data_IF_416833322541
#
_entry.id   IF_416833322541
#
_cell.length_a   1.000
_cell.length_b   1.000
_cell.length_c   1.000
_cell.angle_alpha   90.00
_cell.angle_beta   90.00
_cell.angle_gamma   90.00
#
_symmetry.space_group_name_H-M   'P 1'
#
loop_
_entity.id
_entity.type
_entity.pdbx_description
1 polymer ?
#
# COMPACT_ATOMS: atom_id res chain seq x y z
N UNK A 1 -17.55 26.01 -19.17
CA UNK A 1 -18.72 25.23 -18.12
C UNK A 1 -17.95 23.86 -18.03
N UNK A 2 -17.38 23.52 -16.91
CA UNK A 2 -16.44 22.19 -16.42
C UNK A 2 -17.64 21.01 -16.96
N UNK A 3 -17.82 19.85 -17.41
CA UNK A 3 -18.59 18.74 -17.88
C UNK A 3 -18.62 17.96 -16.51
N UNK A 4 -19.28 18.05 -15.52
CA UNK A 4 -19.75 16.66 -14.32
C UNK A 4 -19.39 15.06 -15.11
N UNK A 5 -17.80 14.61 -14.27
CA UNK A 5 -18.06 13.20 -14.98
C UNK A 5 -18.81 12.50 -14.43
N UNK A 6 -19.66 11.83 -15.09
CA UNK A 6 -20.61 10.53 -14.67
C UNK A 6 -20.20 9.83 -13.63
N UNK A 7 -20.46 9.19 -12.96
CA UNK A 7 -20.09 8.24 -11.73
C UNK A 7 -20.83 7.13 -12.10
N UNK A 8 -20.49 6.14 -12.07
CA UNK A 8 -20.74 4.59 -12.19
C UNK A 8 -20.79 3.83 -10.93
N UNK A 9 -21.67 3.20 -10.16
CA UNK A 9 -21.23 2.04 -9.31
C UNK A 9 -20.40 1.19 -9.93
N UNK A 10 -19.88 0.46 -8.55
CA UNK A 10 -19.04 -1.00 -9.00
C UNK A 10 -20.08 -2.35 -9.16
N UNK A 11 -20.79 -2.19 -9.07
CA UNK A 11 -22.03 -3.58 -9.41
C UNK A 11 -22.42 -3.52 -11.09
N UNK A 12 -22.41 -2.06 -11.43
CA UNK A 12 -22.82 -1.82 -12.89
C UNK A 12 -21.24 -1.93 -13.56
N UNK A 13 -20.02 -1.55 -13.01
CA UNK A 13 -19.17 -1.84 -14.07
C UNK A 13 -18.56 -2.90 -14.11
N UNK A 14 -18.66 -3.70 -13.08
CA UNK A 14 -18.62 -5.16 -13.12
C UNK A 14 -19.65 -6.20 -14.19
N UNK A 15 -20.95 -5.43 -13.80
CA UNK A 15 -21.92 -5.89 -15.33
C UNK A 15 -21.25 -5.81 -16.60
N UNK A 16 -21.23 -4.43 -16.41
CA UNK A 16 -20.27 -4.10 -18.07
C UNK A 16 -19.33 -4.44 -18.62
N UNK A 17 -18.34 -5.28 -17.75
CA UNK A 17 -17.06 -6.21 -17.56
C UNK A 17 -17.68 -7.61 -18.35
N UNK A 18 -18.58 -8.00 -17.35
CA UNK A 18 -19.02 -9.22 -17.64
C UNK A 18 -19.45 -9.54 -18.94
N UNK A 19 -20.05 -8.40 -19.28
CA UNK A 19 -21.03 -8.61 -21.26
C UNK A 19 -19.99 -8.55 -21.95
N UNK A 20 -18.67 -8.06 -21.18
CA UNK A 20 -17.68 -7.33 -22.52
C UNK A 20 -17.35 -8.62 -22.50
N UNK A 21 -16.75 -9.39 -21.71
CA UNK A 21 -16.11 -11.06 -21.37
C UNK A 21 -16.78 -11.85 -22.05
N UNK A 22 -18.49 -12.04 -22.24
CA UNK A 22 -19.15 -12.79 -22.57
C UNK A 22 -19.39 -13.13 -24.30
N UNK A 23 -18.41 -11.68 -24.86
CA UNK A 23 -18.26 -11.63 -26.30
C UNK A 23 -19.17 -10.31 -26.96
N UNK A 24 -20.24 -9.84 -26.19
CA UNK A 24 -20.68 -8.75 -26.55
C UNK A 24 -19.96 -7.69 -27.32
N UNK A 25 -20.13 -7.03 -28.00
CA UNK A 25 -19.40 -6.03 -28.95
C UNK A 25 -19.37 -4.88 -28.19
N UNK A 26 -18.63 -3.88 -27.65
CA UNK A 26 -18.06 -3.12 -27.33
C UNK A 26 -19.06 -1.66 -27.80
N UNK A 27 -19.63 -1.76 -29.06
CA UNK A 27 -20.31 -0.74 -29.28
C UNK A 27 -21.45 -0.72 -29.02
N UNK A 28 -22.11 -2.13 -28.96
CA UNK A 28 -23.31 -2.40 -28.24
C UNK A 28 -23.57 -1.99 -26.98
N UNK A 29 -22.45 -2.28 -26.06
CA UNK A 29 -22.80 -2.39 -25.00
C UNK A 29 -22.35 -0.37 -24.84
N UNK A 30 -21.80 0.30 -25.31
CA UNK A 30 -21.93 2.06 -25.64
C UNK A 30 -22.95 2.18 -25.88
N UNK A 31 -23.48 1.53 -26.52
CA UNK A 31 -25.02 2.63 -27.21
C UNK A 31 -25.89 2.00 -25.89
N UNK A 32 -26.19 0.90 -25.50
CA UNK A 32 -27.16 0.12 -24.29
C UNK A 32 -27.36 1.18 -23.61
N UNK A 33 -25.70 0.98 -22.69
CA UNK A 33 -25.98 1.99 -21.24
C UNK A 33 -25.14 3.25 -21.37
N UNK A 34 -25.19 3.69 -22.87
CA UNK A 34 -24.79 5.10 -23.55
C UNK A 34 -23.60 5.46 -22.37
N UNK A 35 -22.33 5.02 -22.63
CA UNK A 35 -20.75 5.23 -21.93
C UNK A 35 -20.57 5.18 -22.85
N UNK A 36 -19.33 6.04 -22.96
CA UNK A 36 -17.72 6.23 -23.64
C UNK A 36 -17.41 4.89 -24.01
N UNK A 37 -17.09 4.36 -25.30
CA UNK A 37 -17.05 3.27 -25.63
C UNK A 37 -15.41 2.86 -25.06
N UNK A 38 -14.46 3.61 -24.78
CA UNK A 38 -13.24 3.33 -24.12
C UNK A 38 -13.39 2.84 -22.54
N UNK A 39 -14.35 2.80 -21.61
CA UNK A 39 -14.49 2.21 -20.33
C UNK A 39 -14.79 1.40 -20.57
N UNK A 40 -15.90 0.10 -20.68
CA UNK A 40 -15.89 -1.42 -20.76
C UNK A 40 -14.28 -1.41 -20.62
N UNK A 41 -13.67 -1.31 -22.00
CA UNK A 41 -11.96 -1.92 -22.17
C UNK A 41 -11.17 -1.41 -20.39
N UNK A 42 -11.77 -0.07 -20.22
CA UNK A 42 -10.96 0.14 -18.98
C UNK A 42 -11.05 -0.45 -17.86
N UNK A 43 -12.55 -0.37 -17.67
CA UNK A 43 -12.84 -1.40 -16.48
C UNK A 43 -12.47 -2.68 -16.33
N UNK A 44 -12.50 -3.27 -17.30
CA UNK A 44 -11.52 -5.02 -17.91
C UNK A 44 -10.37 -4.53 -17.15
N UNK A 45 -9.56 -3.69 -17.76
CA UNK A 45 -8.37 -3.71 -17.37
C UNK A 45 -7.63 -3.11 -15.59
N UNK A 46 -8.51 -2.09 -15.10
CA UNK A 46 -8.76 -2.11 -13.66
C UNK A 46 -8.95 -2.97 -12.74
N UNK A 47 -10.03 -3.94 -13.24
CA UNK A 47 -10.20 -5.33 -12.84
C UNK A 47 -9.37 -6.22 -12.44
N UNK A 48 -8.52 -6.40 -13.74
CA UNK A 48 -7.77 -7.65 -13.86
C UNK A 48 -6.74 -7.27 -12.81
N UNK A 49 -5.94 -5.70 -13.04
CA UNK A 49 -5.11 -5.42 -12.55
C UNK A 49 -5.05 -5.58 -10.62
N UNK A 50 -6.37 -5.13 -9.99
CA UNK A 50 -6.57 -5.38 -8.85
C UNK A 50 -8.71 -5.39 -8.27
N UNK A 51 -8.97 -6.90 -8.46
CA UNK A 51 -10.45 -7.08 -8.40
C UNK A 51 -10.82 -6.36 -7.08
N UNK A 52 -9.83 -6.40 -5.79
CA UNK A 52 -10.82 -5.95 -4.10
C UNK A 52 -10.61 -4.00 -4.39
N UNK A 53 -9.67 -3.52 -4.94
CA UNK A 53 -9.56 -2.33 -5.39
C UNK A 53 -9.85 -1.78 -6.95
N UNK A 54 -10.49 -1.96 -7.17
CA UNK A 54 -11.12 -1.62 -8.66
C UNK A 54 -12.28 -0.91 -8.68
N UNK A 55 -11.59 -0.29 -9.77
CA UNK A 55 -12.85 1.19 -10.25
C UNK A 55 -12.89 2.61 -8.79
N UNK A 56 -11.89 2.62 -8.11
CA UNK A 56 -11.41 3.41 -7.03
C UNK A 56 -11.37 4.67 -7.59
N UNK A 57 -10.87 4.50 -8.75
CA UNK A 57 -10.65 5.79 -9.82
C UNK A 57 -9.52 6.20 -9.43
N UNK A 58 -9.11 7.32 -10.39
CA UNK A 58 -7.65 7.72 -10.38
C UNK A 58 -7.42 9.21 -8.98
N UNK A 59 -7.55 8.56 -8.08
CA UNK A 59 -7.45 9.62 -7.16
C UNK A 59 -5.87 9.13 -7.24
N UNK A 60 -5.31 10.16 -7.06
CA UNK A 60 -4.07 10.88 -7.46
C UNK A 60 -2.94 9.47 -6.91
N UNK A 61 -2.85 8.36 -7.94
CA UNK A 61 -1.61 7.11 -7.56
C UNK A 61 -0.75 7.52 -6.61
N UNK A 62 0.16 8.53 -7.68
CA UNK A 62 1.56 9.16 -7.51
C UNK A 62 1.61 9.59 -5.87
N UNK A 63 0.61 10.68 -5.01
CA UNK A 63 0.92 10.91 -4.17
C UNK A 63 0.54 9.76 -2.79
N UNK A 64 -0.25 8.90 -3.38
CA UNK A 64 -0.44 7.19 -2.47
C UNK A 64 1.10 6.55 -2.58
N UNK A 65 1.88 6.59 -3.76
CA UNK A 65 2.99 5.89 -3.64
C UNK A 65 3.73 6.51 -2.95
N UNK A 66 4.04 7.91 -3.44
CA UNK A 66 5.13 8.67 -2.68
C UNK A 66 5.13 8.67 -1.14
N UNK A 67 3.42 8.73 -0.87
CA UNK A 67 3.16 8.51 0.80
C UNK A 67 3.56 6.87 1.85
N UNK A 68 3.41 5.92 0.54
CA UNK A 68 4.06 4.93 0.97
C UNK A 68 5.58 4.70 1.11
N UNK A 69 6.30 4.99 0.05
CA UNK A 69 7.29 5.03 0.10
C UNK A 69 8.39 5.95 1.38
N UNK A 70 7.40 7.04 1.54
CA UNK A 70 8.34 7.71 2.69
C UNK A 70 7.67 6.98 4.06
N UNK A 71 6.38 6.40 4.46
CA UNK A 71 6.35 5.47 5.32
C UNK A 71 7.40 4.41 5.43
N UNK A 72 7.57 3.55 4.53
CA UNK A 72 8.68 2.59 4.26
C UNK A 72 9.66 2.78 4.86
N UNK A 73 10.20 4.16 4.29
CA UNK A 73 11.79 4.54 4.76
C UNK A 73 11.47 5.04 6.54
N UNK A 74 10.39 5.39 6.80
CA UNK A 74 10.89 6.18 8.40
C UNK A 74 10.03 4.64 9.02
N UNK A 75 9.59 3.35 8.60
CA UNK A 75 9.77 2.32 9.70
C UNK A 75 10.96 1.32 9.36
N UNK A 76 12.01 1.58 8.39
CA UNK A 76 13.19 1.14 8.65
C UNK A 76 13.68 1.52 9.60
N UNK A 77 13.92 3.03 9.19
CA UNK A 77 14.57 4.10 10.53
C UNK A 77 14.44 3.69 11.88
N UNK A 78 12.66 3.64 12.05
CA UNK A 78 12.83 3.31 13.66
C UNK A 78 13.34 1.92 13.73
N UNK A 79 13.06 1.20 12.84
CA UNK A 79 13.76 -0.34 13.17
C UNK A 79 15.45 -0.32 13.52
N UNK A 80 15.73 0.17 12.33
CA UNK A 80 17.20 0.29 13.32
C UNK A 80 17.31 1.25 14.27
N UNK A 81 16.76 2.20 14.58
CA UNK A 81 17.09 2.59 16.05
C UNK A 81 16.80 1.85 17.26
N UNK A 82 15.24 1.30 17.01
CA UNK A 82 14.98 0.06 18.00
C UNK A 82 15.63 -1.11 18.10
N UNK A 83 16.73 -1.88 17.26
CA UNK A 83 17.68 -2.64 17.01
C UNK A 83 19.00 -2.12 18.03
N UNK A 84 19.84 -0.69 17.60
CA UNK A 84 20.68 -0.27 18.41
C UNK A 84 20.37 0.27 19.65
N UNK A 85 19.16 0.30 20.32
CA UNK A 85 18.69 0.86 21.51
C UNK A 85 18.70 -0.85 21.97
N UNK A 86 18.09 -1.69 21.67
CA UNK A 86 18.33 -3.14 22.11
C UNK A 86 19.75 -3.62 22.45
N UNK A 87 20.85 -3.08 21.30
CA UNK A 87 22.20 -3.80 21.56
C UNK A 87 22.80 -2.43 22.86
N UNK A 88 22.58 -1.53 23.20
CA UNK A 88 23.10 -0.77 23.87
C UNK A 88 22.66 -1.18 25.38
N UNK A 89 21.73 -1.60 25.08
CA UNK A 89 21.07 -1.64 26.60
C UNK A 89 21.64 -3.29 27.07
N UNK A 90 21.61 -4.20 26.25
CA UNK A 90 22.24 -5.69 26.56
C UNK A 90 23.72 -5.20 26.65
N UNK A 91 24.51 -4.87 26.26
CA UNK A 91 25.81 -4.56 26.74
C UNK A 91 25.95 -3.74 27.75
N UNK A 92 25.38 -2.82 27.92
CA UNK A 92 24.83 -2.17 29.06
C UNK A 92 24.83 -2.97 30.54
N UNK A 93 23.64 -3.55 30.46
CA UNK A 93 23.37 -4.78 31.02
C UNK A 93 24.39 -5.81 31.41
N UNK A 94 25.29 -6.08 30.79
CA UNK A 94 26.18 -6.97 30.52
C UNK A 94 27.56 -6.08 31.36
N UNK A 95 27.92 -5.20 31.06
CA UNK A 95 28.73 -4.41 32.20
C UNK A 95 28.33 -4.64 33.69
N UNK A 96 27.53 -3.83 33.67
CA UNK A 96 27.19 -4.08 35.26
C UNK A 96 26.91 -5.57 35.61
N UNK A 97 26.90 -6.62 35.15
CA UNK A 97 27.08 -7.85 35.53
C UNK A 97 28.83 -7.86 35.92
N UNK A 98 29.27 -8.08 34.90
CA UNK A 98 30.70 -8.27 35.11
C UNK A 98 31.39 -7.16 36.42
N UNK A 99 30.85 -5.73 36.42
CA UNK A 99 31.15 -5.28 37.51
C UNK A 99 30.93 -5.82 38.98
N UNK A 100 29.82 -6.33 38.93
CA UNK A 100 29.29 -7.10 40.25
C UNK A 100 29.66 -7.98 40.49
N UNK A 101 30.39 -8.72 39.70
CA UNK A 101 31.05 -10.19 39.51
C UNK A 101 33.07 -10.11 40.04
N UNK A 102 33.38 -8.99 39.77
CA UNK A 102 34.88 -8.33 40.18
C UNK A 102 35.02 -8.50 40.73
N UNK A 103 35.68 -9.66 42.26
CA UNK A 103 36.32 -9.28 43.06
C UNK A 103 36.93 -8.08 43.36
N UNK A 104 36.86 -7.31 44.60
CA UNK A 104 37.92 -6.21 44.91
C UNK A 104 39.53 -7.00 45.21
N UNK A 105 40.05 -6.54 44.13
CA UNK A 105 41.23 -7.01 44.36
C UNK A 105 42.03 -6.13 45.81
N UNK A 106 42.06 -6.88 46.59
CA UNK A 106 43.03 -6.53 47.52
C UNK A 106 44.34 -6.43 47.04
N UNK A 107 44.76 -5.64 46.94
CA UNK A 107 45.98 -4.55 46.58
C UNK A 107 45.60 -2.93 48.00
N UNK A 108 45.97 -3.74 49.31
CA UNK A 108 46.31 -3.01 50.37
C UNK A 108 46.32 -3.61 51.81
N UNK A 109 47.78 -3.37 51.96
CA UNK A 109 47.87 -4.61 53.00
C UNK A 109 48.60 -5.83 53.59
#
# INVERSE_FOLDING_TARGET
MKKTRRRYDREFKISVVAELESGKPLAQIAREYSIHPGLPTRWRDELAENPEKAFSGNGNQYKDQARIAELERLLGQAHAEIELLKKAFAMTQKKFREEKIKPMRRDDL
#
